data_IF_347243818082
#
_entry.id   IF_347243818082
#
_cell.length_a   1.000
_cell.length_b   1.000
_cell.length_c   1.000
_cell.angle_alpha   90.00
_cell.angle_beta   90.00
_cell.angle_gamma   90.00
#
_symmetry.space_group_name_H-M   'P 1'
#
loop_
_entity.id
_entity.type
_entity.pdbx_description
1 polymer ?
#
# COMPACT_ATOMS: atom_id res chain seq x y z
N UNK A 1 10.00 20.54 4.04
CA UNK A 1 10.32 18.64 3.24
C UNK A 1 9.15 18.08 2.90
N UNK A 2 9.29 17.51 1.48
CA UNK A 2 8.14 17.19 0.91
C UNK A 2 8.03 15.71 1.31
N UNK A 3 6.35 15.32 1.57
CA UNK A 3 5.94 14.56 2.18
C UNK A 3 6.18 13.61 0.76
N UNK A 4 6.46 11.83 0.98
CA UNK A 4 6.76 11.11 0.03
C UNK A 4 5.51 9.68 0.31
N UNK A 5 4.76 9.52 -0.56
CA UNK A 5 4.07 8.41 -0.37
C UNK A 5 4.37 7.25 -1.82
N UNK A 6 4.12 6.42 -1.14
CA UNK A 6 4.59 5.24 -1.65
C UNK A 6 3.10 3.83 -2.29
N UNK A 7 3.22 3.60 -3.19
CA UNK A 7 1.72 2.77 -3.58
C UNK A 7 2.44 2.12 -5.04
N UNK A 8 1.32 0.97 -5.21
CA UNK A 8 0.71 0.22 -6.64
C UNK A 8 0.28 0.98 -7.79
N UNK A 9 0.58 1.08 -8.30
CA UNK A 9 -0.03 1.62 -8.96
C UNK A 9 -1.21 1.63 -10.70
N UNK A 10 -0.40 1.15 -11.35
CA UNK A 10 -0.66 0.84 -12.54
C UNK A 10 0.19 -0.48 -13.11
N UNK A 11 -0.02 -1.76 -13.78
CA UNK A 11 0.82 -2.29 -14.53
C UNK A 11 1.61 -1.52 -15.45
N UNK A 12 2.96 -2.94 -16.31
CA UNK A 12 3.51 -2.51 -17.03
C UNK A 12 3.17 -1.75 -18.07
N UNK A 13 1.66 -1.83 -18.63
CA UNK A 13 0.90 -0.87 -19.30
C UNK A 13 0.69 0.42 -19.25
N UNK A 14 -0.05 0.92 -17.87
CA UNK A 14 -0.45 1.84 -17.31
C UNK A 14 -1.55 1.84 -16.87
N UNK A 15 -2.27 0.46 -16.64
CA UNK A 15 -3.40 -0.54 -16.54
C UNK A 15 -3.74 -0.19 -14.97
N UNK A 16 -4.86 0.06 -14.44
CA UNK A 16 -4.83 -0.42 -13.01
C UNK A 16 -6.22 -1.79 -12.69
N UNK A 17 -5.82 -2.90 -13.93
CA UNK A 17 -6.99 -3.75 -13.94
C UNK A 17 -5.80 -5.25 -14.34
N UNK A 18 -6.41 -6.48 -14.39
CA UNK A 18 -6.16 -7.60 -14.42
C UNK A 18 -5.30 -7.71 -16.16
N UNK A 19 -4.57 -8.13 -16.26
CA UNK A 19 -3.91 -8.01 -17.42
C UNK A 19 -2.10 -8.75 -17.75
N UNK A 20 -1.58 -8.20 -16.44
CA UNK A 20 -0.06 -8.66 -16.13
C UNK A 20 0.15 -10.43 -15.60
N UNK A 21 1.32 -10.09 -15.67
CA UNK A 21 1.57 -11.91 -14.74
C UNK A 21 3.16 -11.89 -14.66
N UNK A 22 3.14 -12.59 -13.53
CA UNK A 22 4.26 -12.56 -12.51
C UNK A 22 5.51 -12.74 -13.70
N UNK A 23 6.92 -11.73 -13.73
CA UNK A 23 7.25 -11.78 -14.53
C UNK A 23 7.77 -10.83 -15.96
N UNK A 24 6.41 -10.04 -15.66
CA UNK A 24 6.07 -8.69 -16.65
C UNK A 24 6.75 -7.58 -16.16
N UNK A 25 7.12 -7.60 -15.00
CA UNK A 25 7.58 -6.01 -14.28
C UNK A 25 8.76 -5.08 -15.09
N UNK A 26 8.36 -3.88 -14.79
CA UNK A 26 9.39 -2.87 -15.58
C UNK A 26 10.39 -2.33 -14.51
N UNK A 27 9.64 -2.58 -13.04
CA UNK A 27 10.11 -2.02 -12.07
C UNK A 27 9.31 -0.26 -11.45
N UNK A 28 8.84 -0.07 -12.21
CA UNK A 28 7.99 1.29 -12.37
C UNK A 28 6.53 1.32 -11.49
N UNK A 29 5.76 -0.33 -11.39
CA UNK A 29 4.50 -0.09 -11.51
C UNK A 29 4.19 -0.23 -9.93
N UNK A 30 5.11 -0.22 -8.43
CA UNK A 30 4.90 0.27 -7.11
C UNK A 30 6.02 1.23 -7.18
N UNK A 31 6.03 2.30 -6.84
CA UNK A 31 6.60 3.44 -6.65
C UNK A 31 6.74 4.70 -5.74
N UNK A 32 7.60 5.41 -5.75
CA UNK A 32 7.12 6.77 -4.87
C UNK A 32 6.60 7.79 -5.59
N UNK A 33 6.50 8.86 -4.76
CA UNK A 33 5.96 10.05 -5.96
C UNK A 33 5.91 11.06 -4.13
N UNK A 34 5.83 12.08 -4.68
CA UNK A 34 5.55 13.14 -3.84
C UNK A 34 3.94 13.31 -3.27
N UNK A 35 3.67 13.46 -1.95
CA UNK A 35 2.36 14.06 -1.58
C UNK A 35 1.69 14.94 -2.88
N UNK A 36 0.49 14.60 -2.50
CA UNK A 36 -0.29 15.64 -3.70
C UNK A 36 -2.12 15.87 -3.10
N UNK A 37 -2.43 17.16 -3.38
CA UNK A 37 -4.10 16.84 -3.14
C UNK A 37 -4.48 16.11 -4.29
N UNK A 38 -5.57 14.82 -3.84
CA UNK A 38 -6.22 14.30 -4.24
C UNK A 38 -7.92 15.10 -4.58
N UNK A 39 -8.55 15.09 -5.77
CA UNK A 39 -9.55 15.75 -5.63
C UNK A 39 -11.04 15.38 -4.81
N UNK A 40 -10.95 13.89 -4.25
CA UNK A 40 -11.60 13.23 -3.67
C UNK A 40 -11.16 13.17 -1.79
N UNK A 41 -10.18 13.89 -2.09
CA UNK A 41 -9.26 14.16 -0.88
C UNK A 41 -8.91 12.68 -0.47
N UNK A 42 -8.38 12.42 0.99
CA UNK A 42 -7.53 11.18 1.37
C UNK A 42 -8.80 11.12 2.93
N UNK A 43 -8.27 9.53 3.53
CA UNK A 43 -8.55 9.21 4.34
C UNK A 43 -7.31 8.66 5.31
N UNK A 44 -7.34 9.05 6.58
CA UNK A 44 -5.82 8.84 6.97
C UNK A 44 -5.90 8.36 8.31
N UNK A 45 -4.92 6.85 7.83
CA UNK A 45 -4.95 6.24 9.06
C UNK A 45 -3.46 6.60 9.87
N UNK A 46 -3.49 6.35 10.89
CA UNK A 46 -2.39 6.39 11.87
C UNK A 46 -1.87 5.04 12.51
N UNK A 47 -0.80 4.86 12.87
CA UNK A 47 -0.27 3.68 13.70
C UNK A 47 -0.45 3.70 14.97
N UNK A 48 -0.71 3.30 15.81
CA UNK A 48 -0.99 3.71 17.16
C UNK A 48 0.23 3.67 17.94
N UNK A 49 1.19 2.59 17.51
CA UNK A 49 2.35 2.57 18.01
C UNK A 49 3.84 2.97 16.82
N UNK A 50 4.32 4.25 17.36
CA UNK A 50 5.26 4.82 16.64
C UNK A 50 6.20 3.87 16.29
N UNK A 51 6.70 2.64 16.43
CA UNK A 51 7.42 2.54 16.30
C UNK A 51 6.90 0.73 14.97
N UNK A 52 5.66 0.91 14.69
CA UNK A 52 4.60 0.30 13.41
C UNK A 52 4.81 1.46 12.58
N UNK A 53 4.40 2.75 12.95
CA UNK A 53 4.90 3.65 12.49
C UNK A 53 5.77 3.79 11.39
N UNK A 54 6.70 3.61 11.96
CA UNK A 54 8.08 4.03 11.46
C UNK A 54 8.35 2.51 10.47
N UNK A 55 8.26 1.54 10.89
CA UNK A 55 8.52 0.22 9.93
C UNK A 55 7.03 0.02 8.86
N UNK A 56 5.78 0.79 8.96
CA UNK A 56 5.46 0.69 7.78
C UNK A 56 6.13 2.00 6.77
N UNK A 57 6.90 3.16 7.17
CA UNK A 57 7.16 3.97 5.75
C UNK A 57 8.70 3.20 5.37
N UNK A 58 9.20 2.21 6.27
CA UNK A 58 10.53 1.23 5.72
C UNK A 58 9.85 0.52 5.10
N UNK A 59 8.42 -0.29 5.42
CA UNK A 59 8.03 -1.02 4.32
C UNK A 59 7.35 -0.99 3.07
N UNK A 60 7.08 0.71 3.11
CA UNK A 60 6.46 0.79 1.97
C UNK A 60 8.10 1.43 0.86
N UNK A 61 8.97 1.90 1.31
CA UNK A 61 10.03 2.21 0.94
C UNK A 61 11.08 0.64 0.65
N UNK A 62 10.97 -0.17 0.89
CA UNK A 62 11.07 -1.70 0.51
C UNK A 62 10.50 -2.00 -0.91
N UNK A 63 9.11 -2.10 -0.23
CA UNK A 63 8.71 -2.42 -1.85
C UNK A 63 8.60 -1.70 -2.51
N UNK A 64 8.91 -0.54 -2.92
CA UNK A 64 8.81 0.52 -4.13
C UNK A 64 10.30 0.35 -4.78
N UNK A 65 11.27 -0.14 -3.27
CA UNK A 65 12.83 -0.53 -4.27
C UNK A 65 13.05 -1.82 -4.72
N UNK A 66 11.61 -2.87 -4.51
CA UNK A 66 12.17 -4.18 -5.07
C UNK A 66 11.30 -4.17 -6.53
N UNK A 67 12.74 -4.21 -7.22
CA UNK A 67 11.91 -4.27 -8.53
C UNK A 67 11.22 -5.89 -8.90
N UNK A 68 11.30 -6.92 -8.16
CA UNK A 68 10.06 -8.21 -7.99
C UNK A 68 9.17 -7.81 -8.18
N UNK A 69 8.04 -6.61 -7.81
CA UNK A 69 6.64 -6.51 -7.29
C UNK A 69 6.56 -5.56 -8.58
N UNK A 70 5.52 -6.34 -9.03
CA UNK A 70 4.77 -5.83 -10.33
C UNK A 70 3.36 -5.71 -9.43
N UNK A 71 2.35 -5.41 -11.15
CA UNK A 71 1.18 -4.82 -10.65
C UNK A 71 0.34 -5.80 -11.66
N UNK A 72 -0.97 -6.58 -10.85
CA UNK A 72 -1.65 -7.33 -11.46
C UNK A 72 -3.08 -7.79 -10.33
N UNK A 73 -4.03 -6.74 -10.68
CA UNK A 73 -5.62 -7.24 -9.97
C UNK A 73 -5.44 -8.97 -9.25
N UNK A 74 -5.52 -9.85 -10.89
CA UNK A 74 -5.76 -10.77 -10.70
C UNK A 74 -4.66 -11.66 -10.24
N UNK A 75 -3.61 -11.64 -9.68
CA UNK A 75 -2.86 -12.07 -9.09
C UNK A 75 -2.08 -11.23 -7.54
N UNK A 76 -3.03 -10.31 -7.17
CA UNK A 76 -2.73 -9.68 -5.91
C UNK A 76 -2.39 -9.95 -4.73
N UNK A 77 -2.91 -11.20 -4.69
CA UNK A 77 -2.47 -12.23 -3.15
C UNK A 77 -0.40 -12.28 -3.47
N UNK A 78 0.21 -12.43 -4.26
CA UNK A 78 1.36 -12.96 -4.41
C UNK A 78 2.30 -12.16 -3.69
N UNK A 79 2.25 -11.40 -3.20
CA UNK A 79 2.92 -10.09 -2.58
C UNK A 79 2.84 -11.14 -1.05
N UNK A 80 1.24 -11.20 -0.73
CA UNK A 80 0.85 -11.51 0.97
C UNK A 80 1.85 -13.16 1.25
N UNK A 81 2.09 -13.73 -0.60
CA UNK A 81 2.66 -14.79 -0.43
C UNK A 81 4.27 -15.08 -0.53
N UNK A 82 4.52 -14.31 -0.57
CA UNK A 82 6.20 -14.32 -0.91
C UNK A 82 6.89 -12.85 0.01
N UNK A 83 6.14 -12.15 0.42
CA UNK A 83 6.50 -10.30 1.40
C UNK A 83 7.09 -10.06 -0.02
N UNK A 84 7.17 -8.40 1.03
CA UNK A 84 7.84 -7.19 0.51
C UNK A 84 9.56 -7.49 0.38
N UNK A 85 10.09 -8.27 0.81
CA UNK A 85 11.64 -8.54 0.41
C UNK A 85 11.78 -9.81 -0.71
N UNK A 86 10.33 -10.18 -1.26
CA UNK A 86 10.35 -11.11 -2.33
C UNK A 86 11.26 -11.11 -3.64
N UNK A 87 12.22 -12.79 -3.46
CA UNK A 87 13.21 -12.61 -4.49
C UNK A 87 12.73 -13.46 -5.41
N UNK A 88 11.89 -13.97 -5.79
CA UNK A 88 10.85 -14.27 -6.21
C UNK A 88 9.54 -12.93 -7.02
N UNK A 89 9.59 -13.06 -8.39
CA UNK A 89 8.64 -11.97 -9.67
C UNK A 89 7.56 -12.27 -8.88
N UNK A 90 6.72 -11.55 -8.39
CA UNK A 90 5.48 -11.03 -7.90
C UNK A 90 4.24 -10.10 -8.22
N UNK A 91 3.24 -10.07 -7.79
CA UNK A 91 2.16 -9.29 -8.08
C UNK A 91 1.33 -8.55 -7.28
N UNK A 92 0.66 -7.51 -6.78
CA UNK A 92 0.10 -6.52 -5.62
C UNK A 92 -1.00 -5.57 -6.41
N UNK A 93 -1.27 -5.43 -6.11
CA UNK A 93 -2.84 -4.42 -5.98
C UNK A 93 -2.20 -3.15 -5.28
N UNK A 94 -3.23 -1.82 -5.08
CA UNK A 94 -2.53 -1.18 -4.12
C UNK A 94 -3.45 -1.61 -2.34
N UNK A 95 -4.31 -2.21 -2.71
CA UNK A 95 -4.85 -2.71 -0.83
C UNK A 95 -3.89 -4.21 -0.67
N UNK A 96 -3.70 -5.30 -1.73
CA UNK A 96 -2.62 -6.21 -0.95
C UNK A 96 -1.19 -5.59 -0.33
N UNK A 97 -0.92 -4.17 -0.95
CA UNK A 97 0.54 -3.97 -0.65
C UNK A 97 0.47 -3.17 0.51
N UNK A 98 -0.46 -2.40 0.86
CA UNK A 98 -0.57 -1.93 2.11
C UNK A 98 -1.03 -3.13 2.99
N UNK A 99 -1.62 -4.20 3.04
CA UNK A 99 -1.67 -5.26 3.76
C UNK A 99 -0.42 -6.23 4.16
N UNK A 100 0.35 -5.99 3.29
CA UNK A 100 1.93 -7.02 3.26
C UNK A 100 2.75 -5.93 3.57
N UNK A 101 2.37 -4.70 3.92
CA UNK A 101 3.27 -3.60 4.91
C UNK A 101 2.67 -4.17 6.25
N UNK A 102 1.53 -3.66 6.36
CA UNK A 102 1.15 -3.99 7.64
C UNK A 102 1.84 -5.18 8.74
N UNK A 103 1.51 -6.48 7.97
CA UNK A 103 2.19 -7.44 8.26
C UNK A 103 3.26 -7.25 8.54
N UNK A 104 4.19 -6.79 7.72
CA UNK A 104 5.84 -6.44 7.56
C UNK A 104 6.00 -5.47 9.43
N UNK A 105 5.14 -4.61 9.27
CA UNK A 105 5.54 -3.81 10.13
C UNK A 105 5.03 -4.03 11.54
N UNK A 106 3.63 -4.86 11.48
CA UNK A 106 3.29 -5.52 13.16
C UNK A 106 3.20 -6.69 13.29
N UNK A 107 3.70 -7.70 12.54
CA UNK A 107 3.75 -9.12 12.88
C UNK A 107 2.24 -9.80 12.48
N UNK A 108 1.04 -8.91 11.68
CA UNK A 108 -0.38 -9.34 12.24
C UNK A 108 -0.83 -9.42 11.06
N UNK A 109 -1.71 -9.70 10.42
CA UNK A 109 -2.25 -9.99 8.82
C UNK A 109 -3.46 -9.37 9.32
N UNK A 110 -4.03 -7.93 9.37
CA UNK A 110 -5.74 -7.69 9.46
C UNK A 110 -6.78 -8.82 8.45
N UNK A 111 -6.31 -9.55 7.72
CA UNK A 111 -7.08 -10.11 6.70
C UNK A 111 -7.70 -9.30 5.45
N UNK A 112 -7.82 -10.02 4.18
CA UNK A 112 -8.07 -9.57 2.94
C UNK A 112 -8.86 -8.12 3.00
N UNK A 113 -8.92 -7.02 2.26
CA UNK A 113 -9.20 -6.28 1.49
C UNK A 113 -9.32 -5.86 0.16
N UNK A 114 -10.19 -5.00 -0.24
CA UNK A 114 -9.78 -4.16 -1.47
C UNK A 114 -10.28 -2.44 -1.46
N UNK A 115 -9.45 -1.69 -2.01
CA UNK A 115 -10.07 -0.23 -2.20
C UNK A 115 -11.39 0.28 -1.14
N UNK A 116 -12.39 -0.45 -1.45
CA UNK A 116 -13.92 -0.26 -1.10
C UNK A 116 -13.85 -0.41 0.40
N UNK A 117 -13.21 -1.59 1.12
CA UNK A 117 -13.23 -1.62 2.32
C UNK A 117 -12.23 -1.72 2.87
N UNK A 118 -11.42 -1.29 2.51
CA UNK A 118 -9.70 -0.78 3.67
C UNK A 118 -10.31 -0.49 4.52
N UNK A 119 -10.43 0.92 4.83
CA UNK A 119 -10.47 1.72 5.89
C UNK A 119 -11.64 0.82 6.81
N UNK A 120 -12.33 0.45 7.14
CA UNK A 120 -12.80 -0.09 8.22
C UNK A 120 -12.35 -1.61 8.85
N UNK A 121 -11.36 -2.38 7.72
CA UNK A 121 -10.93 -3.64 8.15
C UNK A 121 -9.76 -3.01 8.55
N UNK A 122 -9.06 -2.04 8.24
CA UNK A 122 -7.95 -1.82 8.78
C UNK A 122 -7.91 -1.44 9.98
N UNK A 123 -9.03 -0.70 10.25
CA UNK A 123 -9.79 -0.10 11.81
C UNK A 123 -10.16 -0.93 12.49
N UNK A 124 -10.55 -1.96 12.35
CA UNK A 124 -10.81 -3.23 13.28
C UNK A 124 -9.83 -3.56 13.42
N UNK A 125 -8.64 -3.67 13.19
CA UNK A 125 -7.41 -4.44 13.81
C UNK A 125 -7.09 -3.91 15.19
N UNK A 126 -7.81 -2.70 15.61
CA UNK A 126 -6.76 -1.99 16.65
C UNK A 126 -5.74 -1.58 16.78
N UNK A 127 -5.08 -1.77 15.52
CA UNK A 127 -3.87 -1.01 15.32
C UNK A 127 -3.71 0.41 14.58
N UNK A 128 -4.69 1.29 14.64
CA UNK A 128 -4.60 2.00 13.45
C UNK A 128 -5.54 3.28 14.21
N UNK A 129 -5.19 4.42 14.36
CA UNK A 129 -6.14 5.38 14.74
C UNK A 129 -6.83 6.05 13.50
N UNK A 130 -8.36 6.42 13.41
CA UNK A 130 -8.51 7.25 12.50
C UNK A 130 -8.70 8.58 12.53
N UNK A 131 -7.55 9.55 11.57
CA UNK A 131 -7.24 10.68 11.61
C UNK A 131 -8.36 11.65 10.85
N UNK A 132 -8.99 10.53 10.33
CA UNK A 132 -9.98 11.68 9.09
C UNK A 132 -10.27 11.89 7.79
N UNK A 133 -10.65 12.62 7.17
CA UNK A 133 -10.26 12.82 5.83
C UNK A 133 -9.33 14.25 6.11
N UNK A 134 -8.31 14.26 4.66
CA UNK A 134 -7.45 15.86 4.49
C UNK A 134 -7.87 15.66 3.14
N UNK A 135 -8.36 16.67 3.17
CA UNK A 135 -8.92 18.28 1.40
C UNK A 135 -7.88 19.51 1.61
N UNK A 136 -7.08 19.73 0.88
CA UNK A 136 -6.27 20.77 0.70
C UNK A 136 -5.65 21.51 1.70
N UNK A 137 -5.18 20.65 2.72
CA UNK A 137 -4.86 21.31 4.08
C UNK A 137 -5.08 20.93 5.39
N UNK A 138 -6.14 20.99 4.74
CA UNK A 138 -7.34 20.43 6.25
C UNK A 138 -7.04 18.90 6.88
N UNK A 139 -7.51 18.69 7.94
CA UNK A 139 -7.88 17.51 8.81
C UNK A 139 -9.48 17.53 8.96
N UNK A 140 -10.22 16.75 8.13
CA UNK A 140 -11.70 16.76 8.98
C UNK A 140 -11.85 15.33 9.46
N UNK A 141 -11.87 15.99 10.94
CA UNK A 141 -11.93 14.64 12.04
C UNK A 141 -13.62 14.47 11.76
N UNK A 142 -13.88 13.14 11.71
CA UNK A 142 -15.44 12.98 12.42
C UNK A 142 -15.69 12.45 13.58
#
# INVERSE_FOLDING_TARGET
MAVIIGSARHDEHGNCYSGGKAGDQTGQEVSTQNFYNHSKGWYVLRAKDDRVAEKLAEAMQIACGNKNIGYDQSERYGVIKHGINTKVKTECDCSSLVRACIIYASGKDVGDFNTSNERPVILKSGLFDDMGSYHAGFILRN
#
